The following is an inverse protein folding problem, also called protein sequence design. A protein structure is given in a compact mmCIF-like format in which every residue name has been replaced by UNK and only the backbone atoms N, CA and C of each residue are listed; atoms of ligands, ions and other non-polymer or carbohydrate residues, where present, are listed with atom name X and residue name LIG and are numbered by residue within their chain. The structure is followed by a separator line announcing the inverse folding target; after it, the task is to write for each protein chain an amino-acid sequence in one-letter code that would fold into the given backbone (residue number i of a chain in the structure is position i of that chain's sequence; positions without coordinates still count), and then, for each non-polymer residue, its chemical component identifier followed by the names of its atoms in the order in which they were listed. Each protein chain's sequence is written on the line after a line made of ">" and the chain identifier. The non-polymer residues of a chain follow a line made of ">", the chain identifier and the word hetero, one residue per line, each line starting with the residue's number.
data_IF_941940980117
#
_entry.id   IF_941940980117
#
_cell.length_a   1.000
_cell.length_b   1.000
_cell.length_c   1.000
_cell.angle_alpha   90.00
_cell.angle_beta   90.00
_cell.angle_gamma   90.00
#
_symmetry.space_group_name_H-M   'P 1'
#
loop_
_entity.id
_entity.type
_entity.pdbx_description
1 polymer ?
#
# COMPACT_ATOMS: atom_id res chain seq x y z
N UNK A 1 -21.88 67.68 -30.86
CA UNK A 1 -20.86 67.25 -30.23
C UNK A 1 -21.02 65.52 -30.33
N UNK A 2 -20.72 65.01 -31.59
CA UNK A 2 -19.31 64.74 -32.27
C UNK A 2 -18.34 64.42 -30.92
N UNK A 3 -18.02 63.42 -30.62
CA UNK A 3 -17.10 62.19 -31.81
C UNK A 3 -16.93 60.99 -30.88
N UNK A 4 -16.70 59.77 -31.39
CA UNK A 4 -16.06 59.04 -32.69
C UNK A 4 -15.56 57.81 -32.10
N UNK A 5 -15.96 56.80 -33.01
CA UNK A 5 -15.42 55.80 -32.87
C UNK A 5 -14.33 55.12 -33.46
N UNK A 6 -12.85 54.68 -32.96
CA UNK A 6 -11.75 54.01 -33.85
C UNK A 6 -11.70 53.07 -33.00
N UNK A 7 -11.59 51.74 -33.59
CA UNK A 7 -10.90 51.22 -34.79
C UNK A 7 -10.17 50.52 -34.26
N UNK A 8 -9.84 49.32 -34.04
CA UNK A 8 -8.96 48.35 -33.79
C UNK A 8 -8.76 46.39 -34.68
N UNK A 9 -8.87 47.14 -36.13
CA UNK A 9 -8.67 45.47 -36.40
C UNK A 9 -7.53 44.74 -35.80
N UNK A 10 -8.41 43.22 -36.03
CA UNK A 10 -7.57 41.92 -35.26
C UNK A 10 -6.86 41.49 -37.03
N UNK A 11 -6.35 41.50 -37.22
CA UNK A 11 -5.76 40.60 -38.56
C UNK A 11 -6.14 38.78 -38.29
N UNK A 12 -6.95 38.40 -39.33
CA UNK A 12 -6.51 37.49 -39.62
C UNK A 12 -5.50 36.87 -39.91
N UNK A 13 -4.74 35.83 -38.76
CA UNK A 13 -3.49 34.74 -39.77
C UNK A 13 -4.66 33.81 -40.23
N UNK A 14 -4.36 33.64 -41.19
CA UNK A 14 -4.80 31.89 -42.12
C UNK A 14 -3.40 31.59 -42.00
N UNK A 15 -3.80 30.29 -40.52
CA UNK A 15 -2.40 29.50 -40.41
C UNK A 15 -3.37 28.28 -41.66
N UNK A 16 -3.27 28.23 -42.78
CA UNK A 16 -3.01 26.68 -43.21
C UNK A 16 -2.55 25.90 -42.85
N UNK A 17 -3.01 24.80 -42.59
CA UNK A 17 -2.42 23.71 -41.43
C UNK A 17 -2.61 23.12 -42.86
N UNK A 18 -1.57 22.59 -43.42
CA UNK A 18 -1.41 21.49 -44.83
C UNK A 18 -2.06 20.04 -43.83
N UNK A 19 -3.13 19.22 -44.85
CA UNK A 19 -2.69 17.76 -44.92
C UNK A 19 -1.59 17.13 -44.49
N UNK A 20 -1.21 16.40 -43.57
CA UNK A 20 -0.63 15.14 -43.37
C UNK A 20 -1.20 14.31 -42.57
N UNK A 21 -1.59 13.25 -43.15
CA UNK A 21 -2.11 12.04 -43.10
C UNK A 21 -1.00 11.45 -42.03
N UNK A 22 -1.34 11.72 -40.91
CA UNK A 22 -0.62 10.79 -39.53
C UNK A 22 -1.52 9.68 -38.80
N UNK A 23 -1.79 8.63 -39.31
CA UNK A 23 -2.23 7.56 -38.89
C UNK A 23 -2.66 7.77 -37.35
N UNK A 24 -4.29 7.59 -37.18
CA UNK A 24 -4.83 6.88 -35.86
C UNK A 24 -4.29 5.70 -35.52
N UNK A 25 -2.86 6.31 -34.57
CA UNK A 25 -2.60 5.48 -33.68
C UNK A 25 -3.74 5.77 -32.64
N UNK A 26 -4.41 4.60 -32.92
CA UNK A 26 -5.66 4.37 -31.71
C UNK A 26 -4.23 3.70 -30.36
N UNK A 27 -4.38 4.62 -29.56
CA UNK A 27 -3.59 4.32 -28.43
C UNK A 27 -4.47 5.00 -27.19
N UNK A 28 -5.95 4.49 -27.55
CA UNK A 28 -6.82 4.79 -26.36
C UNK A 28 -7.28 3.21 -25.77
N UNK A 29 -6.73 3.27 -24.73
CA UNK A 29 -8.06 2.46 -23.91
C UNK A 29 -7.30 0.82 -24.08
N UNK A 30 -6.13 0.77 -23.51
CA UNK A 30 -5.46 -0.18 -22.72
C UNK A 30 -4.41 0.22 -21.15
N UNK A 31 -5.95 0.57 -20.37
CA UNK A 31 -5.48 -0.12 -19.06
C UNK A 31 -5.11 -1.16 -18.64
N UNK A 32 -4.19 -1.36 -18.44
CA UNK A 32 -3.18 -2.32 -17.74
C UNK A 32 -4.06 -3.30 -15.93
N UNK A 33 -4.25 -4.32 -16.58
CA UNK A 33 -5.19 -5.44 -15.42
C UNK A 33 -3.99 -5.45 -14.80
N UNK A 34 -4.29 -5.46 -13.18
CA UNK A 34 -3.64 -5.82 -11.94
C UNK A 34 -2.14 -5.66 -12.29
N UNK A 35 -2.12 -4.52 -12.25
CA UNK A 35 -0.27 -3.75 -12.22
C UNK A 35 -0.28 -3.78 -10.53
N UNK A 36 0.47 -4.22 -10.11
CA UNK A 36 0.54 -4.63 -8.54
C UNK A 36 1.35 -3.28 -8.31
N UNK A 37 1.32 -2.13 -7.53
CA UNK A 37 1.79 -0.77 -7.17
C UNK A 37 3.49 -1.31 -6.97
N UNK A 38 4.20 -0.27 -7.61
CA UNK A 38 5.56 -0.93 -8.14
C UNK A 38 6.12 -0.56 -6.43
N UNK A 39 7.27 -0.90 -6.23
CA UNK A 39 8.22 -0.37 -5.43
C UNK A 39 8.22 0.72 -4.66
N UNK A 40 8.91 1.40 -6.09
CA UNK A 40 8.47 2.61 -5.96
C UNK A 40 7.62 3.90 -5.54
N UNK A 41 6.43 3.24 -5.58
CA UNK A 41 5.16 3.82 -5.32
C UNK A 41 4.77 3.88 -3.80
N UNK A 42 5.45 2.42 -3.38
CA UNK A 42 5.16 2.12 -2.06
C UNK A 42 6.38 2.61 -1.29
N UNK A 43 7.29 3.38 -1.88
CA UNK A 43 8.35 3.76 -0.75
C UNK A 43 8.27 5.37 -0.93
N UNK A 44 7.44 6.02 -1.98
CA UNK A 44 6.59 7.28 -2.05
C UNK A 44 5.78 7.83 -0.94
N UNK A 45 5.01 6.30 -0.82
CA UNK A 45 4.10 6.61 0.44
C UNK A 45 4.30 6.02 1.72
N UNK A 46 5.48 5.44 1.88
CA UNK A 46 6.06 5.50 3.30
C UNK A 46 6.72 6.43 3.20
N UNK A 47 7.82 7.36 2.78
CA UNK A 47 7.90 8.35 2.59
C UNK A 47 7.45 9.51 2.98
N UNK A 48 6.04 9.90 2.49
CA UNK A 48 5.11 10.63 2.71
C UNK A 48 4.61 10.66 3.87
N UNK A 49 4.25 9.42 4.83
CA UNK A 49 3.71 9.17 6.05
C UNK A 49 4.67 9.58 6.68
N UNK A 50 6.27 9.07 6.90
CA UNK A 50 7.25 9.49 7.43
C UNK A 50 7.17 10.66 7.68
N UNK A 51 7.01 11.89 6.90
CA UNK A 51 6.90 12.95 6.97
C UNK A 51 6.01 13.79 7.55
N UNK A 52 4.91 13.16 7.90
CA UNK A 52 3.87 13.74 8.58
C UNK A 52 3.49 12.93 10.05
N UNK A 53 4.64 12.32 9.97
CA UNK A 53 4.68 11.41 11.49
C UNK A 53 5.35 12.42 12.61
N UNK A 54 6.50 13.90 12.32
CA UNK A 54 7.15 14.15 12.54
C UNK A 54 8.52 13.07 13.23
N UNK A 55 8.90 12.12 12.87
CA UNK A 55 9.67 11.01 13.39
C UNK A 55 11.16 11.56 12.96
N UNK A 56 12.65 11.40 13.48
CA UNK A 56 13.42 11.75 12.99
C UNK A 56 14.12 11.03 11.57
N UNK A 57 14.66 12.09 11.42
CA UNK A 57 15.18 11.85 9.54
C UNK A 57 16.22 10.63 9.26
N UNK A 58 16.86 10.29 10.09
CA UNK A 58 17.46 9.26 10.05
C UNK A 58 17.23 7.70 10.27
N UNK A 59 16.06 7.69 11.27
CA UNK A 59 14.39 6.18 10.47
C UNK A 59 14.50 6.44 9.33
N UNK A 60 14.63 7.68 8.79
CA UNK A 60 13.29 7.38 7.24
C UNK A 60 14.52 6.66 6.22
N UNK A 61 15.46 7.01 5.66
CA UNK A 61 16.22 5.90 5.11
C UNK A 61 16.10 4.42 5.43
N UNK A 62 16.16 4.19 6.74
CA UNK A 62 16.52 2.83 7.78
C UNK A 62 14.86 2.33 7.20
N UNK A 63 13.74 3.04 7.45
CA UNK A 63 12.15 2.37 6.69
C UNK A 63 12.40 2.34 5.36
N UNK A 64 12.18 3.09 4.57
CA UNK A 64 12.33 2.41 3.19
C UNK A 64 13.35 1.27 2.61
N UNK A 65 14.25 1.48 3.11
CA UNK A 65 15.47 0.25 2.50
C UNK A 65 14.61 -0.96 3.40
N UNK A 66 14.03 -1.42 4.34
CA UNK A 66 13.20 -2.20 4.72
C UNK A 66 11.96 -2.66 4.14
N UNK A 67 11.37 -2.24 2.86
CA UNK A 67 10.80 -2.25 2.11
C UNK A 67 11.43 -2.79 1.03
N UNK A 68 12.26 -4.18 0.96
CA UNK A 68 13.28 -4.90 0.41
C UNK A 68 12.55 -6.23 0.36
N UNK A 69 13.52 -7.31 -0.32
CA UNK A 69 13.07 -8.56 -0.07
C UNK A 69 14.33 -9.09 0.57
N UNK A 70 14.23 -10.35 1.44
CA UNK A 70 14.30 -10.72 2.37
C UNK A 70 15.94 -11.43 1.84
N UNK A 71 17.47 -10.82 2.20
CA UNK A 71 18.61 -11.26 2.19
C UNK A 71 18.69 -12.94 2.00
N UNK A 72 18.03 -13.69 3.51
CA UNK A 72 17.25 -15.03 3.14
C UNK A 72 16.34 -14.77 2.94
N UNK A 73 16.12 -16.09 2.04
CA UNK A 73 14.35 -16.42 1.36
C UNK A 73 13.74 -17.09 2.79
N UNK A 74 12.42 -16.43 2.74
CA UNK A 74 11.63 -16.54 3.34
C UNK A 74 11.62 -18.02 3.83
N UNK A 75 11.49 -18.87 2.50
CA UNK A 75 11.31 -20.61 2.76
C UNK A 75 12.38 -21.06 3.48
N UNK A 76 13.78 -20.26 3.60
CA UNK A 76 14.52 -21.21 3.62
C UNK A 76 15.08 -20.40 5.72
N UNK A 77 14.28 -19.80 5.89
CA UNK A 77 14.37 -19.15 7.39
C UNK A 77 13.91 -20.07 8.56
N UNK A 78 14.48 -20.53 9.27
CA UNK A 78 13.71 -21.23 10.43
C UNK A 78 12.83 -20.04 11.49
N UNK A 79 12.57 -21.13 12.52
CA UNK A 79 10.95 -20.10 13.33
C UNK A 79 11.91 -18.80 13.56
N UNK A 80 13.23 -19.00 14.46
CA UNK A 80 13.52 -17.72 15.15
C UNK A 80 14.22 -16.63 14.10
N UNK A 81 14.47 -16.94 13.27
CA UNK A 81 14.60 -16.19 11.88
C UNK A 81 13.48 -15.46 11.46
N UNK A 82 12.65 -15.83 10.86
CA UNK A 82 11.27 -15.43 10.95
C UNK A 82 10.83 -14.34 11.74
N UNK A 83 10.70 -14.51 12.79
CA UNK A 83 10.22 -13.98 14.50
C UNK A 83 11.41 -12.54 14.27
N UNK A 84 12.38 -12.81 14.60
CA UNK A 84 13.54 -11.82 13.97
C UNK A 84 13.38 -10.85 12.77
N UNK A 85 13.28 -11.18 11.59
CA UNK A 85 12.77 -10.87 10.64
C UNK A 85 11.35 -9.45 10.60
N UNK A 86 9.99 -10.60 11.22
CA UNK A 86 9.12 -9.55 10.99
C UNK A 86 8.85 -8.71 11.78
N UNK A 87 9.81 -8.70 13.06
CA UNK A 87 10.25 -7.69 14.21
C UNK A 87 11.02 -6.68 13.84
N UNK A 88 12.27 -6.90 12.62
CA UNK A 88 12.78 -6.03 12.30
C UNK A 88 13.01 -5.04 11.30
N UNK A 89 12.27 -5.98 10.92
CA UNK A 89 11.89 -5.20 8.83
C UNK A 89 10.31 -5.01 8.76
N UNK A 90 9.73 -5.96 9.23
CA UNK A 90 8.04 -6.04 9.09
C UNK A 90 7.53 -5.10 9.55
N UNK A 91 7.24 -5.56 11.03
CA UNK A 91 6.73 -5.03 11.60
C UNK A 91 6.80 -3.43 12.08
N UNK A 92 8.09 -2.10 11.41
CA UNK A 92 7.77 -0.97 11.43
C UNK A 92 7.54 -0.31 10.06
N UNK A 93 7.59 -0.84 8.92
CA UNK A 93 7.25 -0.38 8.06
C UNK A 93 5.32 -0.88 7.97
N UNK A 94 5.11 -1.79 8.31
CA UNK A 94 3.38 -2.07 8.53
C UNK A 94 2.91 -1.24 9.68
N UNK A 95 3.83 -1.06 10.97
CA UNK A 95 3.24 0.04 11.65
C UNK A 95 3.25 1.34 10.89
N UNK A 96 3.90 1.96 10.32
CA UNK A 96 3.62 3.18 9.32
C UNK A 96 2.54 3.29 8.56
N UNK A 97 2.41 2.11 7.66
CA UNK A 97 0.76 2.10 6.44
C UNK A 97 -0.26 1.50 7.77
N UNK A 98 0.08 1.48 8.69
CA UNK A 98 -1.99 1.23 9.68
C UNK A 98 -1.69 2.53 10.69
N UNK A 99 -0.48 3.29 10.48
CA UNK A 99 -0.55 4.47 11.38
C UNK A 99 -0.70 5.81 10.37
N UNK A 100 -0.69 5.56 9.24
CA UNK A 100 -0.84 6.44 8.31
C UNK A 100 -2.46 5.87 7.48
N UNK A 101 -2.78 4.57 8.07
CA UNK A 101 -4.42 4.74 7.24
C UNK A 101 -5.68 5.26 8.68
N UNK A 102 -5.11 4.87 9.76
CA UNK A 102 -5.74 5.49 10.80
C UNK A 102 -5.09 5.58 12.08
N UNK A 103 -5.49 6.88 12.69
CA UNK A 103 -5.12 7.27 13.94
C UNK A 103 -5.06 6.53 15.13
N UNK A 104 -6.06 5.48 15.25
CA UNK A 104 -6.59 4.61 16.36
C UNK A 104 -5.01 3.69 16.41
N UNK A 105 -4.16 3.17 15.70
CA UNK A 105 -2.99 2.22 15.25
C UNK A 105 -1.64 3.43 15.80
N UNK A 106 -1.53 4.53 16.02
CA UNK A 106 -0.52 5.19 16.67
C UNK A 106 -0.80 5.25 18.41
N UNK A 107 -2.07 5.10 18.63
CA UNK A 107 -2.15 5.81 19.69
C UNK A 107 -3.43 5.25 20.89
N UNK A 108 -4.14 4.39 20.07
CA UNK A 108 -5.49 3.75 20.55
C UNK A 108 -5.09 2.88 22.21
N UNK A 109 -6.49 2.54 22.26
CA UNK A 109 -7.04 1.34 22.97
C UNK A 109 -5.42 -0.02 22.96
N UNK A 110 -5.54 -0.34 21.58
CA UNK A 110 -4.99 -1.52 20.96
C UNK A 110 -3.81 -0.89 20.00
N UNK A 111 -2.35 -0.27 20.50
CA UNK A 111 -1.37 0.06 19.17
C UNK A 111 -1.46 -1.20 18.36
N UNK A 112 -0.78 -0.91 16.97
CA UNK A 112 -0.15 -1.83 16.13
C UNK A 112 0.75 -2.57 16.70
N UNK A 113 0.87 -4.03 16.60
CA UNK A 113 1.93 -5.08 17.36
C UNK A 113 1.55 -6.20 16.77
N UNK A 114 2.47 -7.40 17.48
CA UNK A 114 2.39 -8.23 16.86
C UNK A 114 1.08 -9.31 17.20
N UNK A 115 0.27 -8.86 17.97
CA UNK A 115 -0.79 -9.25 18.04
C UNK A 115 -2.31 -8.27 17.05
N UNK A 116 -2.01 -7.50 16.52
CA UNK A 116 -2.69 -7.24 15.45
C UNK A 116 -2.82 -8.23 14.63
N UNK A 117 -1.78 -9.26 14.23
CA UNK A 117 -2.12 -9.99 13.38
C UNK A 117 -1.87 -11.61 13.81
N UNK A 118 -1.30 -11.87 15.04
CA UNK A 118 -0.76 -12.78 15.30
C UNK A 118 -2.46 -12.84 16.46
N UNK A 119 -2.96 -12.06 17.02
CA UNK A 119 -4.17 -12.51 18.12
C UNK A 119 -2.99 -12.50 19.40
N UNK A 120 -4.35 -12.01 20.13
CA UNK A 120 -4.26 -12.25 21.83
C UNK A 120 -4.04 -13.69 22.71
N UNK A 121 -4.63 -14.82 21.98
CA UNK A 121 -4.32 -16.06 22.93
C UNK A 121 -3.18 -16.25 23.13
N UNK A 122 -1.85 -16.07 22.78
CA UNK A 122 -0.48 -15.82 23.45
C UNK A 122 0.15 -15.17 24.39
N UNK A 123 -0.99 -13.92 24.54
CA UNK A 123 -0.29 -12.23 25.52
C UNK A 123 -0.95 -13.17 27.08
N UNK A 124 -1.71 -14.19 27.28
CA UNK A 124 -2.40 -14.42 28.23
C UNK A 124 -1.39 -15.56 28.60
N UNK A 125 -0.14 -16.07 28.21
CA UNK A 125 0.89 -16.84 28.29
C UNK A 125 2.03 -16.34 28.88
N UNK A 126 2.08 -15.29 28.59
CA UNK A 126 3.60 -14.36 28.83
C UNK A 126 4.51 -14.54 27.90
N UNK A 127 4.48 -15.11 26.78
CA UNK A 127 5.16 -15.36 25.91
C UNK A 127 4.87 -15.66 24.39
N UNK A 128 5.67 -14.15 24.25
CA UNK A 128 5.39 -13.23 22.67
C UNK A 128 5.99 -15.03 21.53
N UNK A 129 7.16 -15.91 22.10
CA UNK A 129 7.89 -16.37 21.73
C UNK A 129 7.14 -17.34 20.92
N UNK A 130 5.86 -17.55 21.47
CA UNK A 130 5.00 -18.86 20.93
C UNK A 130 4.17 -18.32 19.88
N UNK A 131 3.94 -17.06 18.92
CA UNK A 131 3.75 -17.22 17.72
C UNK A 131 4.48 -18.22 16.67
N UNK A 132 3.39 -18.38 15.81
CA UNK A 132 3.78 -18.94 14.65
C UNK A 132 3.90 -18.17 13.69
N UNK A 133 5.19 -17.54 13.38
CA UNK A 133 5.28 -16.45 12.25
C UNK A 133 5.24 -17.17 11.23
N UNK A 134 4.97 -18.05 10.68
CA UNK A 134 4.60 -19.18 9.63
C UNK A 134 3.62 -18.36 9.14
N UNK A 135 2.69 -17.97 9.82
CA UNK A 135 1.13 -17.49 8.94
C UNK A 135 0.72 -16.56 10.36
N UNK A 136 -0.13 -15.33 10.24
CA UNK A 136 -1.41 -14.85 11.17
C UNK A 136 -1.74 -15.72 11.39
N UNK A 137 -2.37 -16.47 12.68
CA UNK A 137 -3.32 -17.58 13.09
C UNK A 137 -4.03 -17.07 14.02
N UNK A 138 -4.69 -15.88 13.92
CA UNK A 138 -5.97 -15.54 14.71
C UNK A 138 -6.68 -13.93 13.93
N UNK A 139 -6.18 -13.99 12.64
CA UNK A 139 -7.14 -12.72 11.90
C UNK A 139 -8.29 -13.16 11.53
N UNK A 140 -9.10 -12.27 11.53
CA UNK A 140 -10.84 -13.11 10.94
C UNK A 140 -10.97 -13.24 9.87
N UNK A 141 -11.71 -14.94 10.01
CA UNK A 141 -11.72 -15.77 8.81
C UNK A 141 -12.65 -15.32 7.48
N UNK A 142 -12.21 -14.74 6.21
CA UNK A 142 -12.83 -14.08 5.08
C UNK A 142 -13.20 -15.28 4.85
N UNK A 143 -14.68 -15.35 4.00
CA UNK A 143 -15.32 -15.72 3.28
C UNK A 143 -15.06 -15.52 1.60
N UNK A 144 -14.75 -16.61 0.98
CA UNK A 144 -14.25 -16.33 -0.28
C UNK A 144 -15.41 -15.64 -1.07
N UNK A 145 -16.45 -16.56 -1.22
CA UNK A 145 -17.74 -15.82 -1.64
C UNK A 145 -18.56 -14.19 -1.81
N UNK A 146 -17.75 -13.79 -0.62
CA UNK A 146 -18.54 -12.35 0.48
C UNK A 146 -17.68 -11.70 0.83
N UNK A 147 -15.98 -11.71 -0.10
CA UNK A 147 -15.62 -10.83 -0.16
C UNK A 147 -15.83 -9.39 -0.09
N UNK A 148 -15.39 -8.19 0.74
CA UNK A 148 -15.58 -6.96 0.05
C UNK A 148 -14.66 -6.49 -1.24
N UNK A 149 -15.02 -5.23 -2.07
CA UNK A 149 -14.04 -5.18 -3.46
C UNK A 149 -13.84 -3.46 -2.74
N UNK A 150 -12.99 -2.41 -3.65
CA UNK A 150 -12.76 -1.70 -3.66
C UNK A 150 -13.66 -0.79 -4.10
N UNK A 151 -15.20 -1.35 -4.78
CA UNK A 151 -16.34 -0.49 -5.35
C UNK A 151 -17.50 -1.16 -4.00
N UNK A 152 -17.12 -1.44 -3.29
CA UNK A 152 -18.33 -2.03 -1.80
C UNK A 152 -19.06 -0.54 -1.54
N UNK A 153 -20.14 -0.51 -1.09
CA UNK A 153 -21.51 0.44 -1.27
C UNK A 153 -21.09 0.76 -0.20
N UNK A 154 -20.45 0.63 0.74
CA UNK A 154 -19.79 1.15 2.35
C UNK A 154 -18.46 1.26 2.20
N UNK A 155 -18.25 2.59 2.31
CA UNK A 155 -17.20 3.32 1.63
C UNK A 155 -16.02 3.18 2.75
N UNK A 156 -16.41 2.55 3.86
CA UNK A 156 -15.35 1.68 5.01
C UNK A 156 -14.41 0.50 4.23
N UNK A 157 -15.65 -0.16 3.92
CA UNK A 157 -15.04 -1.38 3.44
C UNK A 157 -14.46 -1.29 2.49
N UNK A 158 -14.67 -0.22 1.04
CA UNK A 158 -13.93 0.04 -0.10
C UNK A 158 -12.30 0.81 0.41
N UNK A 159 -12.71 1.44 1.58
CA UNK A 159 -11.51 2.31 1.05
C UNK A 159 -10.43 0.93 2.26
N UNK A 160 -11.33 0.08 2.91
CA UNK A 160 -10.03 -0.57 3.79
C UNK A 160 -9.75 -1.42 2.54
N UNK A 161 -10.52 -2.19 1.93
CA UNK A 161 -10.11 -2.91 1.23
C UNK A 161 -8.87 -2.37 0.05
N UNK A 162 -9.16 -1.40 -0.84
CA UNK A 162 -7.84 -0.65 -1.63
C UNK A 162 -6.78 -0.48 -0.67
N UNK A 163 -6.40 -0.43 0.76
CA UNK A 163 -5.51 -0.01 1.70
C UNK A 163 -4.66 -1.41 1.38
N UNK A 164 -5.79 -2.59 1.44
CA UNK A 164 -5.04 -3.74 1.80
C UNK A 164 -4.29 -4.00 0.18
N UNK A 165 -5.21 -3.77 -0.66
CA UNK A 165 -4.81 -4.52 -1.85
C UNK A 165 -3.31 -3.66 -2.51
N UNK A 166 -3.65 -2.34 -2.35
CA UNK A 166 -2.77 -1.22 -2.87
C UNK A 166 -1.49 -1.21 -1.87
N UNK A 167 -1.40 -1.49 -0.43
CA UNK A 167 -0.48 -0.94 0.34
C UNK A 167 0.22 -2.55 1.01
N UNK A 168 -0.86 -3.04 1.74
CA UNK A 168 -0.47 -4.33 2.48
C UNK A 168 -0.07 -5.63 1.91
N UNK A 169 -1.05 -5.88 0.80
CA UNK A 169 -0.46 -6.80 0.23
C UNK A 169 0.93 -6.90 -0.56
N UNK A 170 1.09 -5.88 -1.39
CA UNK A 170 1.92 -5.63 -2.46
C UNK A 170 3.43 -5.34 -1.26
N UNK A 171 3.29 -4.77 0.04
CA UNK A 171 4.93 -4.92 0.76
C UNK A 171 5.02 -6.19 1.45
N UNK A 172 3.99 -6.78 2.01
CA UNK A 172 4.49 -8.13 2.47
C UNK A 172 5.03 -8.53 1.00
N UNK A 173 4.24 -8.56 -0.31
CA UNK A 173 5.30 -9.55 -1.15
C UNK A 173 6.24 -9.59 -1.35
N UNK A 174 6.95 -8.02 -1.36
CA UNK A 174 7.80 -7.34 -1.33
C UNK A 174 9.00 -7.89 -0.13
N UNK A 175 8.55 -7.96 0.84
CA UNK A 175 9.48 -8.14 2.10
C UNK A 175 9.95 -9.58 2.32
N UNK A 176 8.87 -10.13 2.04
CA UNK A 176 8.71 -11.73 2.28
C UNK A 176 9.55 -12.30 0.96
N UNK A 177 9.33 -11.95 -0.05
CA UNK A 177 9.98 -12.61 -1.45
C UNK A 177 9.11 -13.62 -2.34
N UNK A 178 7.73 -13.28 -1.59
CA UNK A 178 7.14 -14.15 -2.09
C UNK A 178 5.61 -13.70 -2.96
N UNK A 179 5.88 -13.84 -4.21
CA UNK A 179 4.30 -13.36 -5.28
C UNK A 179 3.25 -13.59 -4.46
N UNK A 180 3.09 -14.90 -4.08
CA UNK A 180 1.74 -15.24 -3.94
C UNK A 180 1.23 -14.81 -2.64
N UNK A 181 1.73 -14.02 -1.52
CA UNK A 181 1.16 -13.53 -0.68
C UNK A 181 -0.11 -13.00 -1.11
N UNK A 182 -1.56 -13.23 -0.59
CA UNK A 182 -2.99 -13.16 -0.46
C UNK A 182 -3.46 -12.34 0.72
N UNK A 183 -4.92 -12.03 0.62
CA UNK A 183 -5.94 -11.87 1.85
C UNK A 183 -5.72 -12.69 2.28
N UNK A 184 -5.68 -14.40 1.82
CA UNK A 184 -5.72 -15.53 2.40
C UNK A 184 -4.40 -16.00 3.22
N UNK A 185 -3.02 -15.41 2.62
CA UNK A 185 -2.21 -15.48 3.26
C UNK A 185 -2.34 -15.55 4.44
N UNK A 186 -2.66 -14.35 5.13
CA UNK A 186 -2.86 -13.96 6.58
C UNK A 186 -4.33 -14.44 7.08
N UNK A 187 -5.78 -14.05 6.47
CA UNK A 187 -6.89 -14.59 6.67
C UNK A 187 -7.12 -16.11 7.01
N UNK A 188 -7.70 -16.92 7.56
CA UNK A 188 -8.38 -18.37 7.30
C UNK A 188 -9.56 -17.99 6.37
N UNK A 189 -9.21 -18.90 5.67
CA UNK A 189 -10.82 -18.92 5.14
C UNK A 189 -12.02 -19.72 5.80
N UNK A 190 -13.24 -19.10 5.82
CA UNK A 190 -14.18 -19.67 6.28
C UNK A 190 -15.10 -20.61 5.71
#
# INVERSE_FOLDING_TARGET
>A
MMTGMIGVRWRWWLCVALLSSASCVLWACAGPADENPSVERLQADLQTIFERSGRPVDLKDSMVSRLAPPKVPWSQMGKSERERYMARSVMPVMLLFFEGYSREYQSGDQPFSCLTCHGDTFARVGNVSNFDFSRPTHLFPLDPSNIPTEFDPDPEMARMVRFMKEKITPAMRIMLGDPNVSCFTCHARK
#
